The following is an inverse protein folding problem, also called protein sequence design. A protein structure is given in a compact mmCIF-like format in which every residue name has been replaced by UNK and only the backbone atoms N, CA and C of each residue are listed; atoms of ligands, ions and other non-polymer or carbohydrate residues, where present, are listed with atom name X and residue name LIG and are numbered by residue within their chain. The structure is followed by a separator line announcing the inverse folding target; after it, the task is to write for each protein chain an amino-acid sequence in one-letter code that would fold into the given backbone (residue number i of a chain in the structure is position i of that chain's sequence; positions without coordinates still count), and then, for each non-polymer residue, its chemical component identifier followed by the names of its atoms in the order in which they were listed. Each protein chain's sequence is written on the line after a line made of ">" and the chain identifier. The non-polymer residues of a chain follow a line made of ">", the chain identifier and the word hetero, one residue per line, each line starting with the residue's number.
data_IF_510001833828
#
_entry.id   IF_510001833828
#
_cell.length_a   1.000
_cell.length_b   1.000
_cell.length_c   1.000
_cell.angle_alpha   90.00
_cell.angle_beta   90.00
_cell.angle_gamma   90.00
#
_symmetry.space_group_name_H-M   'P 1'
#
loop_
_entity.id
_entity.type
_entity.pdbx_description
1 polymer ?
#
# COMPACT_ATOMS: atom_id res chain seq x y z
N UNK A 1 4.89 -34.25 28.93
CA UNK A 1 4.10 -34.87 29.87
C UNK A 1 2.52 -34.84 29.72
N UNK A 2 2.45 -33.81 29.94
CA UNK A 2 0.79 -33.71 29.46
C UNK A 2 0.02 -33.85 27.47
N UNK A 3 0.80 -34.54 27.04
CA UNK A 3 0.28 -34.83 25.74
C UNK A 3 0.69 -33.94 24.56
N UNK A 4 0.83 -32.75 24.91
CA UNK A 4 0.70 -31.45 23.81
C UNK A 4 1.37 -31.35 22.90
N UNK A 5 0.81 -31.07 21.74
CA UNK A 5 1.39 -31.29 19.86
C UNK A 5 1.75 -29.48 19.41
N UNK A 6 3.79 -29.45 19.68
CA UNK A 6 4.00 -28.44 19.09
C UNK A 6 3.55 -28.36 17.47
N UNK A 7 3.01 -29.17 17.04
CA UNK A 7 2.81 -28.72 15.58
C UNK A 7 1.72 -28.32 15.02
N UNK A 8 0.56 -28.90 15.66
CA UNK A 8 -0.31 -28.12 15.89
C UNK A 8 -0.57 -26.19 16.22
N UNK A 9 0.72 -25.99 16.96
CA UNK A 9 0.80 -24.64 16.79
C UNK A 9 1.33 -23.64 15.45
N UNK A 10 1.97 -24.80 15.17
CA UNK A 10 2.80 -23.99 13.63
C UNK A 10 1.68 -23.88 12.60
N UNK A 11 0.82 -25.26 12.68
CA UNK A 11 -0.92 -25.36 12.03
C UNK A 11 -1.52 -24.30 12.20
N UNK A 12 -1.93 -23.84 13.09
CA UNK A 12 -2.86 -22.41 13.70
C UNK A 12 -2.26 -21.55 13.35
N UNK A 13 -0.77 -21.68 14.20
CA UNK A 13 0.08 -19.78 13.21
C UNK A 13 0.03 -19.59 11.79
N UNK A 14 0.33 -20.80 11.22
CA UNK A 14 -0.02 -20.35 9.71
C UNK A 14 -1.16 -20.36 8.99
N UNK A 15 -2.03 -21.21 9.65
CA UNK A 15 -3.48 -20.87 8.87
C UNK A 15 -4.05 -19.15 8.88
N UNK A 16 -3.64 -18.73 10.14
CA UNK A 16 -3.52 -17.07 10.17
C UNK A 16 -2.52 -16.37 8.84
N UNK A 17 -1.22 -16.65 9.67
CA UNK A 17 0.00 -16.26 8.78
C UNK A 17 0.12 -16.24 6.97
N UNK A 18 -0.07 -17.02 6.82
CA UNK A 18 -0.64 -16.85 5.12
C UNK A 18 -1.30 -16.37 4.58
N UNK A 19 -2.74 -16.14 5.16
CA UNK A 19 -3.58 -15.22 4.92
C UNK A 19 -3.39 -13.68 4.85
N UNK A 20 -3.06 -13.84 6.51
CA UNK A 20 -1.70 -11.84 6.91
C UNK A 20 -0.88 -11.05 5.44
N UNK A 21 -0.38 -12.53 4.92
CA UNK A 21 0.46 -11.43 3.46
C UNK A 21 0.15 -11.18 2.15
N UNK A 22 -1.61 -12.12 2.42
CA UNK A 22 -2.28 -10.91 1.00
C UNK A 22 -3.55 -10.31 1.40
N UNK A 23 -3.36 -9.89 3.33
CA UNK A 23 -3.64 -8.39 3.93
C UNK A 23 -2.81 -7.59 3.62
N UNK A 24 -1.67 -7.81 3.68
CA UNK A 24 -1.01 -6.15 3.25
C UNK A 24 -0.72 -6.35 1.63
N UNK A 25 -1.04 -7.28 0.68
CA UNK A 25 -0.38 -7.15 -0.65
C UNK A 25 -1.90 -6.60 -1.08
N UNK A 26 -2.78 -6.82 -1.14
CA UNK A 26 -3.85 -6.51 -1.71
C UNK A 26 -4.03 -5.37 -2.25
N UNK A 27 -4.50 -4.38 -0.69
CA UNK A 27 -4.19 -3.01 -1.08
C UNK A 27 -3.30 -2.40 -1.52
N UNK A 28 -1.90 -2.87 -1.59
CA UNK A 28 -1.01 -2.37 -2.73
C UNK A 28 -1.09 -2.26 -3.88
N UNK A 29 -1.82 -3.92 -4.21
CA UNK A 29 -2.09 -4.17 -5.42
C UNK A 29 -3.30 -2.97 -6.34
N UNK A 30 -4.18 -3.00 -5.27
CA UNK A 30 -4.84 -1.68 -5.56
C UNK A 30 -4.49 0.21 -5.93
N UNK A 31 -3.50 0.28 -5.00
CA UNK A 31 -2.78 1.41 -5.15
C UNK A 31 -1.65 1.60 -6.73
N UNK A 32 -1.09 0.18 -7.02
CA UNK A 32 -0.57 0.37 -8.34
C UNK A 32 -2.32 0.13 -9.19
N UNK A 33 -2.78 -0.67 -9.90
CA UNK A 33 -4.21 -0.24 -10.21
C UNK A 33 -4.51 1.61 -10.49
N UNK A 34 -4.42 2.41 -9.59
CA UNK A 34 -4.84 3.43 -9.34
C UNK A 34 -3.86 4.12 -10.59
N UNK A 35 -2.29 3.97 -9.73
CA UNK A 35 -1.22 4.84 -10.61
C UNK A 35 -1.26 4.37 -11.93
N UNK A 36 -0.84 3.03 -12.26
CA UNK A 36 -1.18 2.42 -13.39
C UNK A 36 -2.07 3.14 -14.67
N UNK A 37 -3.26 3.24 -14.19
CA UNK A 37 -4.59 3.79 -14.67
C UNK A 37 -4.27 5.35 -14.63
N UNK A 38 -4.25 6.23 -13.69
CA UNK A 38 -3.73 7.72 -13.44
C UNK A 38 -2.92 8.14 -14.70
N UNK A 39 -1.21 7.77 -14.53
CA UNK A 39 -0.26 7.68 -15.15
C UNK A 39 -0.02 7.79 -16.40
N UNK A 40 -0.44 6.58 -16.60
CA UNK A 40 -0.67 6.51 -18.26
C UNK A 40 -1.56 7.51 -18.93
N UNK A 41 -2.83 8.26 -18.61
CA UNK A 41 -3.63 8.76 -18.62
C UNK A 41 -4.72 7.64 -19.65
N UNK A 42 -5.39 6.61 -18.82
CA UNK A 42 -5.96 5.25 -19.86
C UNK A 42 -6.90 4.74 -18.55
N UNK A 43 -7.65 4.57 -18.84
CA UNK A 43 -8.80 3.34 -17.78
C UNK A 43 -7.87 2.20 -17.58
N UNK A 44 -8.10 1.75 -16.49
CA UNK A 44 -7.85 0.31 -16.45
C UNK A 44 -8.14 -0.80 -17.25
N UNK A 45 -7.26 -1.47 -17.97
CA UNK A 45 -7.56 -2.92 -19.00
C UNK A 45 -8.11 -3.61 -18.09
N UNK A 46 -9.11 -4.59 -17.95
CA UNK A 46 -9.44 -5.92 -17.43
C UNK A 46 -10.41 -5.64 -16.33
N UNK A 47 -10.37 -4.61 -15.90
CA UNK A 47 -11.41 -4.39 -14.60
C UNK A 47 -11.95 -5.48 -13.89
N UNK A 48 -12.91 -6.23 -14.75
CA UNK A 48 -13.37 -7.82 -14.21
C UNK A 48 -12.68 -8.77 -13.74
N UNK A 49 -11.25 -8.57 -14.58
CA UNK A 49 -10.35 -10.04 -14.73
C UNK A 49 -9.73 -9.54 -13.41
N UNK A 50 -9.26 -8.14 -12.74
CA UNK A 50 -8.83 -7.62 -11.51
C UNK A 50 -9.49 -8.05 -10.41
N UNK A 51 -10.68 -7.84 -10.79
CA UNK A 51 -11.76 -7.69 -9.11
C UNK A 51 -11.48 -9.61 -9.04
N UNK A 52 -12.10 -10.32 -10.35
CA UNK A 52 -12.30 -11.65 -10.21
C UNK A 52 -10.95 -12.39 -9.40
N UNK A 53 -9.97 -11.49 -10.13
CA UNK A 53 -8.29 -12.17 -9.29
C UNK A 53 -8.46 -11.82 -8.33
N UNK A 54 -8.66 -10.75 -7.47
CA UNK A 54 -8.43 -10.31 -6.21
C UNK A 54 -9.44 -11.09 -5.11
N UNK A 55 -10.76 -11.47 -5.54
CA UNK A 55 -11.29 -12.31 -5.21
C UNK A 55 -11.09 -14.03 -5.18
N UNK A 56 -10.44 -14.46 -5.84
CA UNK A 56 -9.74 -15.83 -6.30
C UNK A 56 -8.38 -16.41 -4.93
N UNK A 57 -7.81 -14.46 -5.11
CA UNK A 57 -6.53 -14.89 -4.16
C UNK A 57 -6.99 -14.82 -2.92
N UNK A 58 -8.46 -13.82 -2.30
CA UNK A 58 -9.01 -14.11 -0.73
C UNK A 58 -9.60 -15.10 -0.85
N UNK A 59 -9.89 -16.17 -1.54
CA UNK A 59 -10.51 -17.41 -0.99
C UNK A 59 -9.16 -18.22 -1.05
N UNK A 60 -8.45 -18.57 -1.71
CA UNK A 60 -7.61 -19.67 -2.08
C UNK A 60 -6.24 -19.37 -1.08
N UNK A 61 -5.84 -17.81 -0.44
CA UNK A 61 -5.30 -18.05 0.81
C UNK A 61 -5.54 -18.55 2.25
N UNK A 62 -7.14 -19.13 1.79
CA UNK A 62 -7.15 -19.54 3.28
C UNK A 62 -7.24 -21.50 2.93
N UNK A 63 -6.12 -21.88 1.83
CA UNK A 63 -6.17 -23.07 1.35
C UNK A 63 -4.86 -23.81 0.79
N UNK A 64 -3.60 -22.69 1.61
CA UNK A 64 -2.49 -23.04 1.18
C UNK A 64 -1.54 -22.67 1.94
N UNK A 65 -1.81 -23.06 3.39
CA UNK A 65 -1.07 -21.86 4.35
C UNK A 65 0.33 -23.45 5.03
N UNK A 66 0.14 -25.04 4.16
CA UNK A 66 0.86 -26.00 4.74
C UNK A 66 2.34 -25.71 4.07
N UNK A 67 2.01 -25.05 2.95
CA UNK A 67 3.07 -24.58 2.16
C UNK A 67 4.60 -24.15 3.44
N UNK A 68 4.04 -23.75 4.14
CA UNK A 68 5.19 -23.11 5.06
C UNK A 68 6.16 -24.12 6.01
N UNK A 69 5.36 -25.35 5.93
CA UNK A 69 6.07 -26.08 6.86
C UNK A 69 6.06 -27.82 6.16
N UNK A 70 6.07 -27.96 4.95
CA UNK A 70 6.50 -28.82 3.88
C UNK A 70 7.19 -30.11 4.80
N UNK A 71 8.36 -29.63 5.17
CA UNK A 71 9.54 -30.50 5.72
C UNK A 71 9.11 -30.86 7.33
N UNK A 72 7.95 -30.65 7.64
CA UNK A 72 7.52 -31.35 9.27
C UNK A 72 6.84 -32.85 9.05
N UNK A 73 7.03 -33.55 8.15
CA UNK A 73 6.70 -34.96 8.16
C UNK A 73 5.29 -35.09 7.80
N UNK A 74 4.41 -34.64 7.09
CA UNK A 74 3.40 -34.76 6.45
C UNK A 74 2.94 -35.66 5.30
N UNK A 75 2.23 -36.20 5.41
CA UNK A 75 2.48 -37.38 3.44
C UNK A 75 2.46 -36.72 2.80
N UNK A 76 3.11 -37.39 2.09
CA UNK A 76 3.22 -37.30 0.60
C UNK A 76 1.47 -36.76 -0.20
N UNK A 77 0.79 -36.78 -0.48
CA UNK A 77 -0.37 -36.47 -0.98
C UNK A 77 -1.00 -35.33 -0.40
N UNK A 78 -0.53 -34.81 0.82
CA UNK A 78 -0.92 -33.77 1.46
C UNK A 78 -0.43 -32.65 1.06
N UNK A 79 1.36 -32.87 1.02
CA UNK A 79 2.10 -31.73 0.35
C UNK A 79 2.10 -31.78 -1.19
N UNK A 80 1.69 -32.95 -2.14
CA UNK A 80 1.16 -32.45 -3.22
C UNK A 80 0.01 -31.57 -3.33
N UNK A 81 -0.97 -32.00 -2.71
CA UNK A 81 -2.46 -30.77 -2.74
C UNK A 81 -1.43 -29.96 -2.57
N UNK A 82 -1.41 -29.40 -1.36
CA UNK A 82 -0.77 -28.05 -1.03
C UNK A 82 -0.15 -27.10 -1.72
N UNK A 83 1.00 -28.14 -2.14
CA UNK A 83 2.27 -27.37 -3.12
C UNK A 83 1.26 -27.39 -4.85
N UNK A 84 0.35 -27.78 -4.99
CA UNK A 84 -0.75 -27.20 -6.41
C UNK A 84 -1.47 -26.75 -6.41
N UNK A 85 -2.32 -25.88 -5.12
CA UNK A 85 -2.89 -25.25 -4.63
C UNK A 85 -2.20 -23.69 -4.38
N UNK A 86 -0.92 -24.02 -4.23
CA UNK A 86 0.14 -22.72 -4.05
C UNK A 86 0.16 -22.32 -5.24
N UNK A 87 0.84 -23.16 -6.06
CA UNK A 87 1.26 -22.82 -7.48
C UNK A 87 0.26 -21.89 -8.19
N UNK A 88 -1.80 -22.40 -8.56
CA UNK A 88 -2.68 -22.26 -8.89
C UNK A 88 -2.82 -20.56 -8.42
N UNK A 89 -2.22 -19.94 -7.25
CA UNK A 89 -2.25 -19.00 -6.50
C UNK A 89 -1.96 -17.69 -7.65
N UNK A 90 -0.33 -18.65 -8.39
CA UNK A 90 0.32 -17.72 -9.25
C UNK A 90 -0.51 -17.14 -10.42
N UNK A 91 -1.84 -18.06 -10.43
CA UNK A 91 -2.21 -17.57 -12.04
C UNK A 91 -3.39 -16.13 -11.97
N UNK A 92 -4.00 -15.98 -10.81
CA UNK A 92 -5.03 -14.57 -10.16
C UNK A 92 -3.79 -13.43 -10.15
N UNK A 93 -2.75 -13.59 -9.81
CA UNK A 93 -1.38 -12.50 -9.13
C UNK A 93 -0.97 -12.25 -10.75
N UNK A 94 -0.74 -13.16 -11.55
CA UNK A 94 0.17 -13.34 -13.17
C UNK A 94 -1.00 -12.21 -14.06
N UNK A 95 -2.37 -12.74 -14.26
CA UNK A 95 -3.71 -11.77 -14.77
C UNK A 95 -3.35 -10.37 -14.32
N UNK A 96 -2.89 -10.06 -13.36
CA UNK A 96 -3.21 -8.33 -12.56
C UNK A 96 -1.63 -7.81 -13.17
N UNK A 97 -0.99 -8.27 -13.09
CA UNK A 97 0.34 -8.28 -13.86
C UNK A 97 -0.06 -7.79 -15.31
N UNK A 98 -0.63 -8.75 -16.01
CA UNK A 98 -0.79 -8.59 -17.46
C UNK A 98 -1.38 -7.34 -17.07
N UNK A 99 -2.95 -7.18 -16.73
CA UNK A 99 -3.72 -6.47 -16.67
C UNK A 99 -2.89 -4.59 -16.33
N UNK A 100 -2.47 -4.58 -15.57
CA UNK A 100 -1.56 -3.12 -15.15
C UNK A 100 -0.79 -2.71 -16.69
N UNK A 101 -0.01 -3.74 -17.58
CA UNK A 101 0.95 -3.88 -18.21
C UNK A 101 0.12 -3.65 -19.55
N UNK A 102 -1.19 -3.99 -19.44
CA UNK A 102 -1.78 -3.43 -20.92
C UNK A 102 -2.76 -2.43 -20.51
N UNK A 103 -3.06 -1.93 -19.55
CA UNK A 103 -3.11 -0.53 -18.87
C UNK A 103 -2.10 -0.22 -19.58
N UNK A 104 -1.00 0.25 -19.30
CA UNK A 104 0.33 1.25 -19.54
C UNK A 104 0.53 1.13 -21.00
N UNK A 105 0.15 0.15 -21.96
CA UNK A 105 0.37 0.21 -23.16
C UNK A 105 -0.37 0.61 -24.08
N UNK A 106 0.10 1.34 -25.12
CA UNK A 106 -0.48 2.65 -25.69
C UNK A 106 -1.18 3.82 -24.90
N UNK A 107 -0.87 3.56 -23.50
CA UNK A 107 -0.57 4.72 -22.84
C UNK A 107 0.24 6.18 -23.36
N UNK A 108 0.22 7.50 -22.82
CA UNK A 108 1.08 8.09 -22.25
C UNK A 108 1.42 8.41 -21.11
N UNK A 109 2.49 7.27 -20.72
CA UNK A 109 3.18 6.67 -19.51
C UNK A 109 4.15 8.51 -19.31
N UNK A 110 3.64 8.75 -18.00
CA UNK A 110 4.62 9.85 -17.36
C UNK A 110 4.99 9.20 -16.27
N UNK A 111 6.87 9.41 -16.34
CA UNK A 111 8.24 8.56 -15.42
C UNK A 111 7.47 9.38 -14.42
N UNK A 112 6.74 9.97 -13.84
CA UNK A 112 7.16 10.08 -12.30
C UNK A 112 7.07 8.93 -11.12
N UNK A 113 7.53 9.72 -9.88
CA UNK A 113 8.37 8.90 -8.70
C UNK A 113 7.40 7.50 -8.38
N UNK A 114 5.44 7.64 -8.64
CA UNK A 114 5.14 6.40 -8.53
C UNK A 114 5.32 5.50 -9.51
N UNK A 115 5.40 5.61 -10.88
CA UNK A 115 5.93 4.80 -11.94
C UNK A 115 7.25 4.23 -11.67
N UNK A 116 8.35 5.48 -11.27
CA UNK A 116 9.65 4.51 -11.17
C UNK A 116 8.96 3.31 -9.85
N UNK A 117 8.76 3.52 -9.18
CA UNK A 117 7.87 2.66 -7.95
C UNK A 117 7.58 1.39 -8.88
N UNK A 118 6.51 1.45 -9.73
CA UNK A 118 5.73 0.51 -10.37
C UNK A 118 6.32 -0.69 -10.88
N UNK A 119 7.41 0.64 -11.88
CA UNK A 119 8.76 -0.34 -13.21
C UNK A 119 9.32 -1.08 -11.94
N UNK A 120 9.48 -1.19 -10.62
CA UNK A 120 10.74 -1.59 -9.79
C UNK A 120 10.01 -2.72 -9.37
N UNK A 121 8.21 -2.58 -8.88
CA UNK A 121 8.13 -3.53 -8.94
C UNK A 121 7.55 -4.91 -9.49
N UNK A 122 7.10 -4.01 -11.14
CA UNK A 122 7.41 -5.20 -12.17
C UNK A 122 8.70 -6.27 -12.45
N UNK A 123 9.43 -5.46 -12.25
CA UNK A 123 10.67 -5.72 -12.78
C UNK A 123 11.17 -7.23 -11.61
N UNK A 124 10.49 -6.85 -10.38
CA UNK A 124 11.06 -7.70 -8.91
C UNK A 124 10.31 -8.25 -8.30
N UNK A 125 8.80 -8.16 -8.30
CA UNK A 125 7.94 -9.20 -8.05
C UNK A 125 7.41 -10.20 -8.87
N UNK A 126 8.36 -9.91 -10.48
CA UNK A 126 7.48 -10.91 -10.69
C UNK A 126 9.04 -11.74 -10.63
N UNK A 127 10.26 -11.69 -10.38
CA UNK A 127 11.49 -12.53 -9.78
C UNK A 127 10.80 -13.18 -8.62
N UNK A 128 10.32 -12.26 -7.76
CA UNK A 128 9.98 -12.55 -6.47
C UNK A 128 8.65 -14.12 -6.67
N UNK A 129 7.62 -13.53 -7.28
CA UNK A 129 6.50 -14.91 -7.44
C UNK A 129 6.80 -15.59 -8.29
N UNK A 130 8.08 -15.82 -9.29
CA UNK A 130 8.36 -17.17 -9.75
C UNK A 130 9.54 -17.60 -8.89
N UNK A 131 10.08 -17.65 -8.03
CA UNK A 131 10.83 -17.79 -6.92
C UNK A 131 9.96 -18.55 -5.53
N UNK A 132 8.38 -17.61 -5.90
CA UNK A 132 7.62 -18.83 -4.72
C UNK A 132 7.09 -19.86 -5.71
N UNK A 133 7.03 -19.78 -6.63
CA UNK A 133 6.29 -20.93 -7.43
C UNK A 133 7.76 -22.04 -7.13
N UNK A 134 8.82 -22.13 -7.16
CA UNK A 134 9.89 -22.84 -7.09
C UNK A 134 9.60 -23.52 -5.87
N UNK A 135 9.44 -22.57 -4.56
CA UNK A 135 9.19 -22.83 -2.67
C UNK A 135 7.89 -23.35 -3.22
N UNK A 136 6.71 -23.52 -3.74
CA UNK A 136 5.70 -23.91 -3.78
C UNK A 136 5.74 -26.02 -4.29
N UNK A 137 7.34 -26.20 -4.63
CA UNK A 137 7.38 -27.14 -5.17
C UNK A 137 8.09 -28.13 -3.66
N UNK A 138 7.50 -29.34 -3.14
CA UNK A 138 7.86 -29.70 -1.84
C UNK A 138 9.14 -30.23 -2.15
N UNK A 139 9.57 -30.84 -3.21
CA UNK A 139 10.97 -31.64 -3.45
C UNK A 139 12.05 -30.72 -3.57
N UNK A 140 11.87 -29.86 -3.98
CA UNK A 140 12.89 -28.18 -4.15
C UNK A 140 12.79 -27.44 -2.48
N UNK A 141 11.61 -27.23 -1.89
CA UNK A 141 11.98 -26.61 -0.84
C UNK A 141 12.33 -27.20 -0.06
N UNK A 142 12.23 -28.94 0.16
CA UNK A 142 13.11 -29.41 0.99
C UNK A 142 14.48 -29.41 1.22
N UNK A 143 15.02 -28.92 0.29
CA UNK A 143 16.60 -28.11 0.00
C UNK A 143 16.95 -26.51 0.81
N UNK A 144 15.84 -25.89 0.07
CA UNK A 144 16.20 -24.27 0.19
C UNK A 144 15.21 -23.92 1.25
N UNK A 145 14.48 -24.79 2.46
CA UNK A 145 13.94 -24.36 3.36
C UNK A 145 14.66 -24.01 4.42
N UNK A 146 14.10 -22.49 4.89
CA UNK A 146 15.05 -22.17 5.85
C UNK A 146 16.72 -21.96 5.78
N UNK A 147 16.70 -21.61 4.48
CA UNK A 147 18.13 -21.31 3.60
C UNK A 147 18.03 -19.34 3.55
N UNK A 148 18.79 -18.69 3.28
CA UNK A 148 18.62 -17.36 2.87
C UNK A 148 17.66 -17.27 1.44
N UNK A 149 17.98 -18.46 0.38
CA UNK A 149 16.51 -18.09 -0.73
C UNK A 149 15.21 -17.98 -0.27
N UNK A 150 14.61 -18.50 0.89
CA UNK A 150 13.32 -18.46 1.09
C UNK A 150 13.13 -16.72 1.39
N UNK A 151 14.46 -16.21 2.53
CA UNK A 151 14.57 -14.85 3.14
C UNK A 151 14.74 -13.98 2.15
N UNK A 152 15.57 -14.08 0.61
CA UNK A 152 15.37 -13.37 -0.37
C UNK A 152 13.92 -13.64 -1.28
N UNK A 153 13.38 -14.56 -1.31
CA UNK A 153 11.72 -14.94 -2.04
C UNK A 153 11.05 -13.62 -1.53
N UNK A 154 10.69 -13.98 0.08
CA UNK A 154 9.68 -13.19 0.53
C UNK A 154 10.29 -11.23 0.78
N UNK A 155 11.41 -11.31 1.06
CA UNK A 155 11.61 -9.76 0.50
C UNK A 155 11.81 -9.19 -0.64
N UNK A 156 11.46 -9.79 -1.79
CA UNK A 156 11.61 -9.94 -3.55
C UNK A 156 9.92 -9.78 -3.72
N UNK A 157 9.13 -10.43 -2.99
CA UNK A 157 7.60 -9.97 -3.00
C UNK A 157 7.12 -8.82 -2.01
N UNK A 158 7.77 -9.00 -1.04
CA UNK A 158 6.81 -7.67 0.19
C UNK A 158 7.49 -6.43 0.03
N UNK A 159 8.89 -6.14 -0.49
CA UNK A 159 9.51 -4.66 -0.46
C UNK A 159 9.19 -4.46 -2.05
N UNK A 160 9.03 -5.39 -3.06
CA UNK A 160 8.52 -4.28 -3.69
C UNK A 160 7.16 -4.37 -3.96
N UNK A 161 6.21 -5.50 -4.03
CA UNK A 161 4.77 -5.34 -3.58
C UNK A 161 4.41 -4.99 -2.64
N UNK A 162 4.58 -4.91 -1.57
CA UNK A 162 4.47 -3.76 -0.22
C UNK A 162 4.66 -2.60 -0.41
N UNK A 163 5.98 -2.62 -0.07
CA UNK A 163 6.16 -1.17 0.38
C UNK A 163 6.16 -0.05 -0.56
N UNK A 164 7.28 -0.66 -2.04
CA UNK A 164 7.16 0.05 -3.21
C UNK A 164 5.53 0.68 -3.33
N UNK A 165 4.49 -0.47 -2.96
CA UNK A 165 3.15 0.33 -3.22
C UNK A 165 2.84 1.05 -2.32
N UNK A 166 3.26 1.19 -0.91
CA UNK A 166 2.74 2.30 -0.03
C UNK A 166 3.57 3.71 -0.31
N UNK A 167 4.77 3.62 -0.66
CA UNK A 167 5.59 4.46 -0.69
C UNK A 167 5.33 5.06 -2.30
N UNK A 168 4.74 4.27 -3.39
CA UNK A 168 3.93 5.12 -4.21
C UNK A 168 2.79 5.85 -4.28
N UNK A 169 2.06 5.07 -3.32
CA UNK A 169 0.41 5.61 -2.92
C UNK A 169 0.75 7.04 -2.12
N UNK A 170 1.97 7.06 -1.25
CA UNK A 170 1.98 7.55 -0.44
C UNK A 170 2.57 9.70 -1.21
N UNK A 171 3.36 9.15 -2.23
CA UNK A 171 3.78 10.11 -3.40
C UNK A 171 2.28 10.66 -4.58
N UNK A 172 1.00 9.29 -4.75
CA UNK A 172 0.37 9.77 -5.21
C UNK A 172 -0.76 10.47 -4.45
N UNK A 173 -1.62 10.18 -2.96
CA UNK A 173 -2.26 10.91 -2.46
C UNK A 173 -1.59 12.09 -1.50
N UNK A 174 -0.07 11.98 -1.26
CA UNK A 174 -0.14 13.28 -0.28
C UNK A 174 -0.39 14.72 -0.72
N UNK A 175 -0.58 15.15 -1.81
CA UNK A 175 -1.18 16.15 -1.85
C UNK A 175 -2.95 16.34 -1.41
N UNK A 176 -3.29 15.44 -1.64
CA UNK A 176 -4.79 15.32 -1.20
C UNK A 176 -4.57 15.41 0.69
N UNK A 177 -3.89 14.73 1.22
CA UNK A 177 -3.83 14.72 2.76
C UNK A 177 -3.00 16.12 3.00
N UNK A 178 -2.18 16.87 2.64
CA UNK A 178 -1.22 18.11 2.73
C UNK A 178 -1.93 19.16 2.45
N UNK A 179 -2.30 18.99 1.33
CA UNK A 179 -2.21 20.03 0.32
C UNK A 179 -1.51 21.13 -0.71
N UNK A 180 -0.18 19.96 -0.46
CA UNK A 180 1.23 20.05 -1.44
C UNK A 180 1.95 18.69 -1.68
N UNK A 181 2.24 18.82 -3.32
CA UNK A 181 3.13 17.84 -3.84
C UNK A 181 4.42 17.70 -3.09
N UNK A 182 5.19 16.22 -3.11
CA UNK A 182 6.42 16.14 -2.84
C UNK A 182 7.25 16.63 -3.88
N UNK A 183 8.42 16.66 -3.92
CA UNK A 183 9.48 16.92 -4.69
C UNK A 183 9.74 15.73 -5.77
N UNK A 184 9.53 16.19 -6.81
CA UNK A 184 9.55 15.18 -7.65
C UNK A 184 10.91 14.38 -8.14
N UNK A 185 11.94 15.39 -7.85
CA UNK A 185 13.25 14.71 -8.06
C UNK A 185 13.82 14.16 -7.25
N UNK A 186 13.90 14.58 -5.72
CA UNK A 186 14.03 13.73 -4.63
C UNK A 186 13.18 12.70 -4.84
N UNK A 187 12.28 12.39 -4.97
CA UNK A 187 11.30 11.02 -5.19
C UNK A 187 11.73 10.41 -5.73
N UNK A 188 12.26 10.61 -7.23
CA UNK A 188 12.76 9.86 -7.92
C UNK A 188 14.11 9.21 -7.78
N UNK A 189 15.21 10.04 -7.20
CA UNK A 189 15.80 9.64 -6.75
C UNK A 189 15.82 8.59 -5.43
N UNK A 190 15.34 8.78 -4.47
CA UNK A 190 14.53 8.00 -3.51
C UNK A 190 13.95 6.59 -3.84
N UNK A 191 13.00 6.47 -5.16
CA UNK A 191 13.06 5.36 -5.88
C UNK A 191 13.48 5.05 -6.00
N UNK A 192 14.69 5.39 -7.14
CA UNK A 192 16.32 4.99 -7.78
C UNK A 192 16.91 3.65 -6.84
N UNK A 193 17.14 4.55 -5.56
CA UNK A 193 17.73 3.51 -4.28
C UNK A 193 17.36 2.74 -3.86
N UNK A 194 15.80 2.77 -3.50
CA UNK A 194 15.14 1.58 -2.75
C UNK A 194 15.55 0.49 -3.71
N UNK A 195 15.18 1.21 -5.43
CA UNK A 195 15.47 -0.32 -6.42
C UNK A 195 16.39 -0.87 -6.69
N UNK A 196 17.97 0.12 -6.43
CA UNK A 196 18.72 -0.82 -6.66
C UNK A 196 19.76 -1.04 -5.06
N UNK A 197 19.22 -0.33 -4.28
CA UNK A 197 19.44 -0.95 -2.59
C UNK A 197 18.72 -2.45 -2.81
N UNK A 198 17.65 -2.72 -3.14
CA UNK A 198 17.19 -3.87 -3.05
C UNK A 198 17.57 -4.66 -4.02
N UNK A 199 18.14 -4.70 -5.14
CA UNK A 199 18.36 -5.64 -6.31
C UNK A 199 20.14 -6.06 -5.72
N UNK A 200 21.01 -5.09 -4.80
CA UNK A 200 22.29 -5.10 -4.36
C UNK A 200 21.92 -6.20 -3.51
N UNK A 201 21.12 -5.92 -2.36
CA UNK A 201 21.24 -6.24 -0.99
C UNK A 201 20.67 -8.04 -0.84
N UNK A 202 19.12 -8.42 -1.70
CA UNK A 202 18.83 -9.31 -2.23
C UNK A 202 18.40 -10.30 -2.71
N UNK A 203 19.15 -9.72 -4.21
CA UNK A 203 19.57 -11.10 -5.80
C UNK A 203 20.73 -12.08 -4.87
N UNK A 204 21.86 -11.25 -4.08
CA UNK A 204 22.97 -12.30 -3.44
C UNK A 204 22.30 -13.12 -2.76
N UNK A 205 21.31 -13.22 -1.90
CA UNK A 205 20.70 -14.00 -0.66
C UNK A 205 20.17 -14.91 -1.55
N UNK A 206 19.87 -15.19 -2.72
CA UNK A 206 19.15 -16.65 -3.38
C UNK A 206 20.53 -17.77 -3.97
N UNK A 207 21.65 -16.51 -4.54
CA UNK A 207 22.64 -17.46 -4.52
C UNK A 207 22.86 -18.21 -3.14
N UNK A 208 23.37 -16.97 -2.55
CA UNK A 208 24.11 -18.07 -1.03
C UNK A 208 23.03 -19.20 -0.50
N UNK A 209 21.87 -19.09 -1.09
CA UNK A 209 20.28 -19.86 -0.03
C UNK A 209 20.89 -21.17 -0.64
N UNK A 210 20.98 -21.19 -2.17
CA UNK A 210 21.50 -22.59 -3.22
C UNK A 210 22.81 -22.68 -2.71
N UNK A 211 23.68 -21.93 -2.43
CA UNK A 211 24.74 -22.24 -1.31
C UNK A 211 24.48 -22.90 -0.23
N UNK A 212 23.53 -23.05 0.09
CA UNK A 212 22.91 -23.56 1.84
C UNK A 212 23.60 -22.60 2.97
N UNK A 213 23.27 -21.36 2.84
CA UNK A 213 23.67 -20.45 3.74
C UNK A 213 22.50 -20.48 4.31
N UNK A 214 21.94 -20.70 5.77
CA UNK A 214 21.00 -21.06 6.90
C UNK A 214 20.46 -19.37 7.53
N UNK A 215 19.30 -19.52 7.05
CA UNK A 215 18.61 -17.87 8.08
C UNK A 215 19.18 -18.22 9.30
N UNK A 216 19.34 -16.63 9.94
CA UNK A 216 19.59 -16.66 11.46
C UNK A 216 20.36 -17.56 11.68
N UNK A 217 21.38 -17.59 11.04
CA UNK A 217 22.87 -18.01 11.48
C UNK A 217 23.98 -15.96 11.53
N UNK A 218 24.39 -16.25 12.62
CA UNK A 218 24.94 -14.94 13.16
C UNK A 218 26.73 -14.98 13.00
N UNK A 219 26.72 -16.04 12.34
CA UNK A 219 28.14 -16.11 12.00
C UNK A 219 27.91 -17.37 10.61
N UNK A 220 29.51 -16.94 9.62
CA UNK A 220 29.55 -18.09 8.65
C UNK A 220 30.90 -18.55 8.50
N UNK A 221 31.37 -19.90 8.21
CA UNK A 221 32.46 -20.52 8.35
C UNK A 221 33.38 -20.80 6.66
N UNK A 222 32.64 -20.96 5.87
CA UNK A 222 32.27 -21.06 4.52
C UNK A 222 32.74 -19.78 3.91
N UNK A 223 34.39 -19.43 3.59
CA UNK A 223 34.70 -18.29 3.23
C UNK A 223 33.87 -17.69 1.67
N UNK A 224 33.51 -19.16 0.74
CA UNK A 224 32.57 -19.03 -0.72
C UNK A 224 31.64 -17.85 -0.27
N UNK A 225 31.18 -17.41 0.69
CA UNK A 225 30.28 -16.44 0.96
C UNK A 225 30.38 -15.22 1.09
N UNK A 226 31.44 -15.13 1.38
CA UNK A 226 32.07 -13.13 1.56
C UNK A 226 31.63 -12.41 0.22
N UNK A 227 32.05 -12.72 -0.97
CA UNK A 227 31.56 -12.34 -1.96
C UNK A 227 30.56 -11.86 -1.97
N UNK A 228 29.72 -12.04 -1.70
CA UNK A 228 28.30 -12.27 -2.15
C UNK A 228 27.76 -11.50 -0.75
N UNK A 229 27.98 -11.71 0.75
CA UNK A 229 27.47 -10.81 1.61
C UNK A 229 28.23 -9.58 1.26
N UNK A 230 29.23 -9.35 0.86
CA UNK A 230 29.96 -7.67 0.68
C UNK A 230 28.75 -7.11 -0.49
N UNK A 231 28.53 -7.83 -1.26
CA UNK A 231 27.46 -7.14 -2.29
C UNK A 231 25.74 -6.87 -1.33
N UNK A 232 25.74 -7.98 -0.44
CA UNK A 232 24.40 -7.49 -0.03
C UNK A 232 24.42 -6.88 1.06
N UNK A 233 25.68 -6.48 1.67
CA UNK A 233 26.29 -5.47 2.09
C UNK A 233 26.07 -3.83 1.62
N UNK A 234 26.41 -3.86 0.55
CA UNK A 234 26.99 -2.38 0.04
C UNK A 234 25.31 -2.02 -0.64
N UNK A 235 24.33 -3.13 -0.59
CA UNK A 235 23.12 -3.16 -0.95
C UNK A 235 22.37 -2.21 0.13
N UNK A 236 22.40 -3.26 1.68
CA UNK A 236 22.20 -2.15 2.52
C UNK A 236 22.47 -1.00 2.72
N UNK A 237 23.74 -0.71 2.67
CA UNK A 237 23.99 0.83 2.82
C UNK A 237 23.58 1.28 1.34
N UNK A 238 22.67 1.09 0.34
CA UNK A 238 22.14 1.93 -0.28
C UNK A 238 20.89 2.21 -0.20
N UNK A 239 20.31 1.11 0.76
CA UNK A 239 19.00 1.22 1.22
C UNK A 239 18.80 2.41 2.11
N UNK A 240 19.86 2.25 3.04
CA UNK A 240 20.09 2.98 4.24
C UNK A 240 20.07 4.92 3.80
N UNK A 241 21.06 4.79 2.02
CA UNK A 241 20.64 6.13 1.57
C UNK A 241 19.62 6.28 1.32
N UNK A 242 18.89 5.38 0.75
CA UNK A 242 17.21 5.42 0.35
C UNK A 242 16.37 5.95 1.68
N UNK A 243 16.53 5.30 2.38
CA UNK A 243 15.67 6.08 3.62
C UNK A 243 16.21 7.30 4.19
N UNK A 244 16.99 7.57 4.38
CA UNK A 244 17.74 9.20 4.31
C UNK A 244 17.03 9.96 3.03
N UNK A 245 17.37 9.52 2.26
CA UNK A 245 17.14 10.37 0.91
C UNK A 245 15.19 11.01 0.94
N UNK A 246 14.98 9.42 1.29
CA UNK A 246 13.25 9.62 1.59
C UNK A 246 13.16 11.07 2.73
N UNK A 247 13.61 10.89 3.78
CA UNK A 247 13.23 12.26 4.76
C UNK A 247 13.67 13.16 4.04
N UNK A 248 14.77 13.02 3.40
CA UNK A 248 15.02 14.13 2.62
C UNK A 248 13.69 14.75 1.65
N UNK A 249 13.39 14.23 0.92
CA UNK A 249 12.41 14.55 0.42
C UNK A 249 11.11 15.12 0.77
N UNK A 250 11.11 14.79 2.41
CA UNK A 250 9.37 15.14 3.06
C UNK A 250 10.26 16.84 3.76
N UNK A 251 11.34 16.46 3.72
CA UNK A 251 11.88 18.11 4.56
C UNK A 251 11.95 19.16 3.23
N UNK A 252 12.46 18.79 2.18
CA UNK A 252 12.79 19.78 0.94
C UNK A 252 11.12 20.34 0.27
N UNK A 253 10.39 19.02 0.39
CA UNK A 253 8.90 19.12 0.25
C UNK A 253 7.91 20.34 0.75
N UNK A 254 8.33 19.90 2.02
CA UNK A 254 7.69 21.15 3.06
C UNK A 254 8.34 22.36 3.18
N UNK A 255 9.38 22.62 2.79
CA UNK A 255 10.08 23.57 3.35
C UNK A 255 9.91 24.22 1.62
N UNK A 256 9.68 24.14 0.72
CA UNK A 256 8.89 24.44 -0.13
C UNK A 256 7.63 24.63 -1.09
N UNK A 257 6.80 23.93 0.28
CA UNK A 257 5.24 24.00 -0.22
C UNK A 257 3.87 24.80 -0.34
N UNK A 258 4.58 26.44 -0.47
CA UNK A 258 3.66 26.98 -1.34
C UNK A 258 4.02 26.88 -3.02
N UNK A 259 4.88 26.45 -2.90
CA UNK A 259 5.69 26.55 -4.59
C UNK A 259 4.72 25.39 -5.04
N UNK A 260 4.84 24.39 -4.36
CA UNK A 260 3.93 22.84 -4.63
C UNK A 260 2.77 22.80 -4.26
N UNK A 261 2.27 24.16 -4.15
CA UNK A 261 0.63 23.76 -2.88
C UNK A 261 -0.19 23.33 -4.85
N UNK A 262 -1.04 22.68 -4.45
CA UNK A 262 -2.25 22.12 -5.14
C UNK A 262 -3.41 22.25 -4.83
N UNK A 263 -4.24 23.41 -4.26
CA UNK A 263 -5.14 24.20 -3.67
C UNK A 263 -6.73 23.55 -4.92
N UNK A 264 -6.33 23.76 -6.07
CA UNK A 264 -7.79 23.04 -6.79
C UNK A 264 -7.88 21.56 -6.58
N UNK A 265 -7.03 20.71 -5.93
CA UNK A 265 -7.23 19.44 -5.46
C UNK A 265 -7.11 17.85 -6.42
N UNK A 266 -6.85 18.56 -7.57
CA UNK A 266 -6.56 17.33 -8.96
C UNK A 266 -4.89 17.52 -9.56
N UNK A 267 -3.87 17.26 -8.84
CA UNK A 267 -2.71 17.55 -9.45
C UNK A 267 -2.14 16.79 -10.53
N UNK A 268 -2.98 15.23 -10.55
CA UNK A 268 -2.61 14.60 -11.74
C UNK A 268 -3.27 14.15 -12.90
N UNK A 269 -4.62 15.29 -12.97
CA UNK A 269 -5.74 14.86 -13.62
C UNK A 269 -6.14 13.59 -13.59
N UNK A 270 -6.30 13.23 -12.58
CA UNK A 270 -7.24 11.78 -12.02
C UNK A 270 -8.56 11.30 -12.43
N UNK A 271 -9.19 10.03 -12.68
CA UNK A 271 -10.04 10.19 -12.91
C UNK A 271 -11.32 9.89 -12.11
N UNK A 272 -11.23 9.60 -10.60
CA UNK A 272 -11.73 8.96 -9.58
C UNK A 272 -12.00 10.17 -8.70
N UNK A 273 -13.24 10.05 -7.78
CA UNK A 273 -13.75 10.90 -6.70
C UNK A 273 -12.76 11.66 -5.79
N UNK A 274 -11.87 10.93 -5.56
CA UNK A 274 -11.29 11.98 -4.59
C UNK A 274 -10.56 12.85 -4.91
N UNK A 275 -9.88 13.22 -6.67
CA UNK A 275 -9.29 14.89 -7.29
C UNK A 275 -10.46 15.66 -7.48
N UNK A 276 -12.37 15.46 -7.18
CA UNK A 276 -12.93 16.17 -7.39
C UNK A 276 -13.22 16.97 -6.18
N UNK A 277 -12.51 16.82 -5.39
CA UNK A 277 -11.90 17.64 -4.00
C UNK A 277 -10.94 18.83 -3.58
N UNK A 278 -10.76 19.67 -2.95
CA UNK A 278 -9.83 20.66 -2.54
C UNK A 278 -9.16 19.71 -2.19
N UNK A 279 -7.48 20.55 -1.52
CA UNK A 279 -6.81 19.54 -0.96
C UNK A 279 -5.91 20.72 -0.43
N UNK A 280 -5.90 20.78 1.18
CA UNK A 280 -6.38 19.29 1.62
C UNK A 280 -7.98 19.20 1.39
N UNK A 281 -8.86 18.13 1.84
CA UNK A 281 -9.90 17.80 1.95
C UNK A 281 -10.86 18.70 2.98
N UNK A 282 -11.42 19.33 2.87
CA UNK A 282 -12.68 19.08 3.88
C UNK A 282 -13.04 18.14 4.45
N UNK A 283 -13.54 18.43 6.03
CA UNK A 283 -13.90 17.67 6.73
C UNK A 283 -15.10 16.69 6.86
N UNK A 284 -15.88 17.61 5.94
CA UNK A 284 -17.07 17.10 5.72
C UNK A 284 -17.07 15.58 3.90
N UNK A 285 -15.45 15.96 3.81
CA UNK A 285 -15.55 15.17 2.00
C UNK A 285 -15.88 15.95 1.14
N UNK A 286 -17.11 15.80 0.73
CA UNK A 286 -18.08 16.47 -0.44
C UNK A 286 -19.43 17.31 0.39
N UNK A 287 -19.45 18.00 -0.11
CA UNK A 287 -20.69 19.07 0.26
C UNK A 287 -22.44 18.40 -0.13
N UNK A 288 -22.31 17.58 -1.21
CA UNK A 288 -23.44 16.66 -1.01
C UNK A 288 -23.29 15.47 -1.80
N UNK A 289 -23.21 14.59 -1.71
CA UNK A 289 -22.99 12.60 -1.75
C UNK A 289 -23.03 12.91 -3.09
N UNK A 290 -22.25 12.61 -3.90
CA UNK A 290 -22.16 12.83 -5.72
C UNK A 290 -22.71 11.36 -5.88
N UNK A 291 -23.68 12.06 -7.07
CA UNK A 291 -24.14 10.82 -7.58
C UNK A 291 -23.36 10.21 -8.72
N UNK A 292 -22.92 8.70 -8.95
CA UNK A 292 -21.84 8.19 -9.39
C UNK A 292 -23.09 7.49 -10.63
N UNK A 293 -22.46 8.18 -11.86
CA UNK A 293 -22.94 7.61 -12.85
C UNK A 293 -22.36 7.02 -14.36
N UNK A 294 -20.79 6.52 -13.38
CA UNK A 294 -19.43 6.16 -14.18
C UNK A 294 -18.87 5.22 -13.65
N UNK A 295 -18.00 4.32 -13.52
CA UNK A 295 -16.83 4.19 -13.04
C UNK A 295 -15.79 4.95 -12.66
N UNK A 296 -15.41 5.80 -13.60
CA UNK A 296 -14.65 6.89 -13.95
C UNK A 296 -15.30 8.43 -13.57
N UNK A 297 -16.26 8.23 -12.62
CA UNK A 297 -17.04 9.26 -12.84
C UNK A 297 -16.16 11.22 -12.83
N UNK A 298 -15.47 10.94 -11.77
CA UNK A 298 -14.92 12.77 -12.11
C UNK A 298 -14.40 12.69 -13.79
N UNK A 299 -13.32 11.38 -14.01
CA UNK A 299 -13.16 11.48 -15.67
C UNK A 299 -13.90 11.65 -17.08
N UNK A 300 -15.41 11.45 -16.33
CA UNK A 300 -16.63 11.59 -17.28
C UNK A 300 -17.15 13.05 -17.58
N UNK A 301 -17.00 13.64 -15.90
CA UNK A 301 -17.65 14.49 -15.91
C UNK A 301 -16.50 15.73 -16.52
N UNK A 302 -14.99 15.58 -17.04
CA UNK A 302 -14.14 16.13 -16.92
C UNK A 302 -13.85 16.30 -18.69
N UNK A 303 -14.47 15.24 -19.34
CA UNK A 303 -15.02 15.57 -20.69
C UNK A 303 -16.27 15.78 -21.18
N UNK A 304 -16.93 16.01 -20.45
CA UNK A 304 -18.06 16.99 -20.26
C UNK A 304 -18.15 17.97 -20.42
N UNK A 305 -16.80 18.68 -19.82
CA UNK A 305 -16.35 20.28 -19.69
C UNK A 305 -17.03 21.45 -19.30
N UNK A 306 -17.47 20.52 -17.84
CA UNK A 306 -17.65 21.06 -16.74
C UNK A 306 -17.57 20.56 -15.04
N UNK A 307 -16.60 20.19 -14.51
CA UNK A 307 -16.68 18.98 -13.77
C UNK A 307 -16.94 19.73 -12.49
N UNK A 308 -16.51 20.67 -12.01
CA UNK A 308 -17.08 21.74 -11.28
C UNK A 308 -18.31 22.26 -11.09
N UNK A 309 -19.10 21.21 -11.72
CA UNK A 309 -20.46 22.12 -11.35
C UNK A 309 -21.25 21.70 -9.92
N UNK A 310 -21.62 22.94 -9.49
CA UNK A 310 -22.27 22.56 -7.66
C UNK A 310 -23.83 22.07 -7.68
N UNK A 311 -23.41 21.55 -6.58
CA UNK A 311 -25.22 20.82 -6.48
C UNK A 311 -25.81 22.25 -6.24
N UNK A 312 -27.03 21.48 -6.33
CA UNK A 312 -28.14 22.89 -6.57
C UNK A 312 -28.67 23.24 -5.45
N UNK A 313 -28.56 22.54 -4.34
CA UNK A 313 -29.10 22.39 -2.74
C UNK A 313 -27.74 22.19 -1.61
N UNK A 314 -27.43 22.81 -0.98
CA UNK A 314 -26.96 22.08 0.58
C UNK A 314 -27.96 22.11 1.73
N UNK A 315 -27.04 21.10 2.57
CA UNK A 315 -28.17 20.74 3.31
C UNK A 315 -26.80 20.74 5.00
N UNK A 316 -27.58 21.03 5.71
CA UNK A 316 -26.69 20.31 7.28
C UNK A 316 -25.97 19.24 6.88
N UNK A 317 -24.80 19.46 7.67
CA UNK A 317 -24.12 18.12 7.82
C UNK A 317 -24.03 17.42 8.91
N UNK A 318 -24.14 16.62 9.49
CA UNK A 318 -23.98 15.93 10.80
C UNK A 318 -22.31 15.46 10.56
N UNK A 319 -21.71 15.71 11.67
CA UNK A 319 -20.55 15.26 11.63
C UNK A 319 -20.16 14.50 13.35
N UNK A 320 -19.35 13.35 13.50
CA UNK A 320 -18.96 12.92 14.50
C UNK A 320 -18.31 13.85 15.18
N UNK A 321 -18.62 13.86 16.40
CA UNK A 321 -17.70 14.50 17.61
C UNK A 321 -16.23 13.70 18.07
N UNK A 322 -15.20 14.33 18.16
CA UNK A 322 -14.31 13.68 18.88
C UNK A 322 -14.19 13.33 20.18
N UNK A 323 -13.63 11.82 20.40
CA UNK A 323 -14.11 11.39 21.72
C UNK A 323 -12.58 10.90 22.39
N UNK A 324 -12.09 11.28 23.60
CA UNK A 324 -10.56 10.35 24.24
C UNK A 324 -11.28 8.49 24.42
N UNK A 325 -12.35 8.25 24.37
CA UNK A 325 -12.12 6.80 25.05
C UNK A 325 -11.23 6.08 24.24
N UNK A 326 -11.31 6.26 22.68
CA UNK A 326 -10.42 5.11 22.22
C UNK A 326 -9.34 5.17 22.26
N UNK A 327 -8.53 6.46 22.40
CA UNK A 327 -7.12 6.43 23.67
C UNK A 327 -7.51 5.99 24.83
N UNK A 328 -8.58 6.06 25.71
CA UNK A 328 -8.39 5.83 27.19
C UNK A 328 -8.44 4.28 27.26
N UNK A 329 -9.44 3.75 26.00
CA UNK A 329 -9.14 2.01 26.31
C UNK A 329 -8.04 1.44 25.47
N UNK A 330 -7.17 2.11 24.70
CA UNK A 330 -5.92 1.87 24.22
C UNK A 330 -5.23 1.94 25.28
N UNK A 331 -4.76 2.91 26.00
CA UNK A 331 -3.94 2.93 26.89
C UNK A 331 -4.06 1.77 28.24
N UNK A 332 -5.33 1.63 28.36
CA UNK A 332 -6.16 0.28 29.27
C UNK A 332 -5.18 -1.31 28.69
N UNK A 333 -5.18 -1.36 27.48
CA UNK A 333 -5.57 -2.56 26.60
C UNK A 333 -3.70 -2.44 27.27
N UNK A 334 -2.93 -1.78 26.55
CA UNK A 334 -1.51 -1.29 26.37
C UNK A 334 -1.46 -1.79 28.01
N UNK A 335 -1.20 -1.13 28.78
CA UNK A 335 -1.48 -1.45 30.83
C UNK A 335 -1.46 -2.88 31.21
N UNK A 336 -2.53 -3.20 30.61
CA UNK A 336 -3.05 -4.68 30.62
C UNK A 336 -1.63 -5.60 30.17
N UNK A 337 -1.69 -5.43 28.56
CA UNK A 337 -0.23 -6.15 27.80
C UNK A 337 0.86 -5.94 28.76
N UNK A 338 1.28 -5.23 28.99
CA UNK A 338 2.48 -4.62 29.75
C UNK A 338 2.17 -5.29 30.49
N UNK A 339 1.37 -5.29 32.03
CA UNK A 339 1.26 -5.86 33.08
C UNK A 339 1.19 -7.67 33.27
N UNK A 340 0.71 -7.87 32.18
CA UNK A 340 0.75 -9.29 31.68
C UNK A 340 2.01 -10.14 31.51
N UNK A 341 2.94 -9.16 30.78
CA UNK A 341 4.40 -9.81 30.19
C UNK A 341 4.88 -9.48 31.54
N UNK A 342 4.83 -8.61 31.99
CA UNK A 342 6.12 -8.40 33.46
C UNK A 342 5.47 -8.78 34.90
N UNK A 343 4.32 -9.29 34.48
CA UNK A 343 4.11 -10.19 36.01
C UNK A 343 3.51 -9.30 36.95
N UNK A 344 2.85 -8.04 36.26
CA UNK A 344 2.81 -7.11 37.35
C UNK A 344 0.94 -7.41 37.73
N UNK A 345 0.79 -7.91 38.77
CA UNK A 345 -0.67 -8.83 38.61
C UNK A 345 -1.73 -7.37 38.84
N UNK A 346 -1.87 -6.39 39.84
CA UNK A 346 -2.25 -5.27 40.51
C UNK A 346 -2.74 -4.32 39.16
N UNK A 347 -1.94 -4.60 37.83
CA UNK A 347 -1.90 -3.68 37.36
C UNK A 347 -2.51 -4.14 36.33
N UNK A 348 -2.45 -5.91 36.11
CA UNK A 348 -3.15 -6.49 35.15
C UNK A 348 -4.84 -6.49 35.15
N UNK A 349 -4.69 -6.15 36.52
CA UNK A 349 -6.71 -6.62 36.91
C UNK A 349 -7.09 -5.27 36.87
N UNK A 350 -5.99 -4.61 37.00
CA UNK A 350 -6.65 -3.22 36.93
C UNK A 350 -6.96 -2.49 35.44
N UNK A 351 -6.06 -3.27 35.13
CA UNK A 351 -5.83 -2.94 33.20
C UNK A 351 -6.94 -3.79 32.69
N UNK A 352 -7.36 -4.79 33.13
CA UNK A 352 -8.50 -5.91 32.80
C UNK A 352 -9.78 -5.20 33.51
N UNK A 353 -9.81 -4.78 33.80
CA UNK A 353 -10.97 -4.35 34.28
C UNK A 353 -11.82 -2.81 33.97
N UNK A 354 -10.56 -1.86 33.63
CA UNK A 354 -10.89 -0.90 33.18
C UNK A 354 -11.16 -1.05 31.38
N UNK A 355 -10.46 -1.98 30.73
CA UNK A 355 -11.36 -1.95 29.54
C UNK A 355 -12.59 -2.18 29.48
N UNK A 356 -13.18 -3.26 29.89
CA UNK A 356 -14.25 -3.13 29.16
C UNK A 356 -15.36 -2.42 30.14
N UNK A 357 -14.31 -1.70 31.37
CA UNK A 357 -15.54 -0.41 31.82
C UNK A 357 -15.42 0.71 31.20
N UNK A 358 -14.50 1.50 30.63
CA UNK A 358 -14.43 2.27 29.38
C UNK A 358 -15.19 2.27 28.05
N UNK A 359 -15.82 0.56 28.06
CA UNK A 359 -16.34 0.18 26.43
C UNK A 359 -18.04 0.44 26.78
N UNK A 360 -18.38 0.19 28.28
CA UNK A 360 -19.45 0.12 28.64
C UNK A 360 -20.10 1.82 29.17
N UNK A 361 -19.62 2.74 29.66
CA UNK A 361 -18.87 3.81 29.70
C UNK A 361 -19.47 4.63 28.50
N UNK A 362 -18.64 4.18 27.56
CA UNK A 362 -18.80 4.74 25.95
C UNK A 362 -20.50 4.52 26.06
N UNK A 363 -20.62 3.27 26.01
CA UNK A 363 -21.78 2.95 25.06
C UNK A 363 -22.95 3.40 25.74
N UNK A 364 -22.83 3.72 27.13
CA UNK A 364 -23.93 4.27 27.83
C UNK A 364 -23.94 6.49 27.14
N UNK A 365 -23.30 6.49 26.75
CA UNK A 365 -23.11 8.03 26.75
C UNK A 365 -23.59 8.37 25.13
N UNK A 366 -24.45 8.84 25.28
CA UNK A 366 -24.80 9.65 23.93
C UNK A 366 -24.37 10.63 23.39
N UNK A 367 -23.14 10.65 22.32
CA UNK A 367 -22.51 11.97 22.00
C UNK A 367 -23.49 12.58 21.10
N UNK A 368 -23.41 13.86 21.25
CA UNK A 368 -24.46 14.94 19.84
C UNK A 368 -23.42 15.07 18.92
N UNK A 369 -24.13 14.82 17.56
CA UNK A 369 -23.23 15.17 16.72
C UNK A 369 -23.28 17.22 16.63
N UNK A 370 -21.78 16.96 15.64
CA UNK A 370 -21.39 18.61 15.34
C UNK A 370 -22.01 18.53 14.05
N UNK A 371 -23.03 19.93 14.43
CA UNK A 371 -23.67 20.12 13.02
C UNK A 371 -23.17 21.19 11.84
N UNK A 372 -22.59 21.12 11.23
CA UNK A 372 -22.06 22.03 10.17
C UNK A 372 -22.94 22.77 9.15
N UNK A 373 -23.46 24.40 9.15
CA UNK A 373 -24.47 24.50 8.54
C UNK A 373 -24.69 24.38 7.24
N UNK A 374 -25.46 24.25 6.63
CA UNK A 374 -25.85 24.31 5.25
C UNK A 374 -24.77 25.72 4.46
N UNK A 375 -24.98 27.04 5.49
CA UNK A 375 -24.36 28.31 4.95
C UNK A 375 -22.95 27.95 4.55
N UNK A 376 -22.36 27.38 5.92
CA UNK A 376 -20.71 26.97 5.56
C UNK A 376 -20.15 26.17 4.95
N UNK A 377 -20.98 24.64 4.47
CA UNK A 377 -20.82 24.19 3.09
C UNK A 377 -21.06 24.91 1.81
N UNK A 378 -22.40 26.04 1.64
CA UNK A 378 -21.94 26.63 0.24
C UNK A 378 -20.96 27.21 0.29
N UNK A 379 -20.54 28.17 1.02
CA UNK A 379 -19.52 29.22 1.36
C UNK A 379 -18.30 28.66 0.81
N UNK A 380 -18.00 28.06 1.75
CA UNK A 380 -16.70 27.15 1.13
C UNK A 380 -16.63 26.42 -0.22
N UNK A 381 -18.04 25.87 -0.39
CA UNK A 381 -17.29 24.92 -1.75
C UNK A 381 -17.45 25.85 -2.87
N UNK A 382 -18.54 27.41 -2.92
CA UNK A 382 -18.52 28.38 -3.61
C UNK A 382 -16.85 29.25 -4.17
N UNK A 383 -16.32 29.20 -2.55
CA UNK A 383 -14.87 29.67 -2.70
C UNK A 383 -14.24 28.87 -3.57
N UNK A 384 -14.03 27.36 -3.21
CA UNK A 384 -13.58 26.47 -3.93
C UNK A 384 -13.65 26.43 -5.38
N UNK A 385 -14.84 26.49 -6.07
CA UNK A 385 -14.88 26.55 -7.45
C UNK A 385 -14.87 27.92 -8.17
N UNK A 386 -15.30 29.31 -7.30
CA UNK A 386 -14.24 30.32 -7.77
C UNK A 386 -12.62 30.37 -7.63
N UNK A 387 -12.22 29.68 -6.55
CA UNK A 387 -10.79 29.54 -6.73
C UNK A 387 -10.00 28.82 -8.03
N UNK A 388 -11.14 27.42 -8.65
CA UNK A 388 -10.38 26.71 -9.50
C UNK A 388 -10.61 27.37 -10.82
N UNK A 389 -11.57 28.06 -11.13
CA UNK A 389 -12.14 28.94 -11.93
C UNK A 389 -10.74 29.77 -12.20
N UNK A 390 -10.39 30.36 -11.59
CA UNK A 390 -9.69 31.40 -11.55
C UNK A 390 -7.70 31.18 -11.54
N UNK A 391 -7.51 29.69 -11.11
CA UNK A 391 -6.46 29.00 -11.31
C UNK A 391 -6.24 28.73 -12.95
N UNK A 392 -4.76 28.57 -13.20
CA UNK A 392 -4.44 28.36 -14.67
C UNK A 392 -4.75 26.72 -14.82
N UNK A 393 -5.06 26.33 -15.70
CA UNK A 393 -5.35 24.96 -16.11
C UNK A 393 -3.59 24.60 -16.26
N UNK A 394 -3.18 23.15 -15.48
CA UNK A 394 -2.11 22.78 -15.89
C UNK A 394 -2.19 21.10 -17.02
N UNK A 395 -1.24 21.53 -17.59
CA UNK A 395 -0.70 20.34 -18.83
C UNK A 395 0.15 19.13 -18.04
N UNK A 396 0.10 18.25 -18.79
CA UNK A 396 0.95 17.14 -18.07
C UNK A 396 2.42 17.94 -17.95
N UNK A 397 3.01 18.61 -19.06
CA UNK A 397 3.90 19.31 -18.94
C UNK A 397 4.11 20.16 -17.68
N UNK A 398 3.46 20.19 -17.45
CA UNK A 398 3.28 21.26 -16.14
C UNK A 398 3.43 20.82 -14.77
N UNK A 399 3.17 19.16 -14.81
CA UNK A 399 3.13 18.88 -13.65
C UNK A 399 4.00 18.81 -12.16
N UNK A 400 5.33 18.90 -13.04
CA UNK A 400 6.70 18.81 -12.06
C UNK A 400 6.80 20.33 -11.64
N UNK A 401 5.97 21.27 -12.31
CA UNK A 401 6.47 22.43 -11.78
C UNK A 401 5.65 23.24 -10.94
N UNK A 402 5.72 24.94 -10.76
CA UNK A 402 4.70 25.41 -9.75
C UNK A 402 3.35 26.28 -9.68
N UNK A 403 3.42 25.62 -11.83
CA UNK A 403 2.17 25.84 -12.30
C UNK A 403 1.20 24.83 -12.28
N UNK A 404 1.31 23.62 -11.33
CA UNK A 404 0.59 22.72 -11.02
C UNK A 404 0.23 23.36 -10.07
N UNK A 405 -1.27 23.86 -10.41
CA UNK A 405 -1.81 24.48 -9.30
C UNK A 405 -2.98 23.57 -8.17
N UNK A 406 -3.38 22.40 -9.12
CA UNK A 406 -4.43 21.36 -8.75
C UNK A 406 -5.65 21.34 -9.69
N UNK A 407 -5.17 22.52 -11.02
CA UNK A 407 -6.25 22.06 -11.61
C UNK A 407 -5.77 22.14 -13.31
N UNK A 408 -6.10 20.54 -13.60
CA UNK A 408 -6.04 19.97 -14.74
C UNK A 408 -6.73 20.50 -15.86
N UNK A 409 -5.61 20.18 -16.94
CA UNK A 409 -6.24 20.32 -18.71
C UNK A 409 -7.15 19.64 -19.01
N UNK A 410 -8.39 19.68 -19.31
CA UNK A 410 -9.32 18.92 -19.23
C UNK A 410 -9.65 18.65 -20.67
N UNK A 411 -8.47 18.86 -21.34
CA UNK A 411 -8.49 18.74 -22.93
C UNK A 411 -7.35 16.97 -23.13
N UNK A 412 -6.71 17.33 -22.30
CA UNK A 412 -5.87 16.04 -21.99
C UNK A 412 -6.04 15.06 -21.47
N UNK A 413 -7.18 15.36 -21.00
CA UNK A 413 -8.40 13.84 -20.38
C UNK A 413 -8.58 12.88 -21.55
N UNK A 414 -7.47 11.98 -21.88
CA UNK A 414 -7.52 10.81 -23.07
C UNK A 414 -8.24 9.52 -21.74
N UNK A 415 -9.18 8.93 -22.55
CA UNK A 415 -9.66 8.34 -21.91
C UNK A 415 -9.18 6.86 -21.44
#
# INVERSE_FOLDING_TARGET
>A
EAGGNMMNYANIFWMFGHPEVYILILPAFGVFSEISSTFSGKRLYGYTSLVIASMCIAVVSFTVWLHHFFTMGQSAGVNIAFGIATMVIGIPTGVKIYDWMATMWRGRVRITTPIVYLTGFFLLFVIGGLSGIILANPSIDYQVHNSTFLVAHFHNVIIPGVLYGMLAGIHYWFPKAFGFRLSETWGRRTAFLFVGGFVFTFMPLYVLGLMGMPRRSPTFQNPDFLPWMYIAAFGGVLMLCALASLIWTFWVSYRHRAELAVPGGDPWNGSTLEWSTPAPVPEWTFPRIPRVMARHDWGERKRAGDPWKGPAEYADIEMPTNTAHGLLIAIAAFLLGFAMVWHIWWLAIIGFAAVPALVALRGMRVIEPRIIPAAEVAEADRRFRQLVANLPAATRADEETERNRGVPDISEFAG
#
